data_IF_034578449089
#
_entry.id   IF_034578449089
#
_cell.length_a   1.000
_cell.length_b   1.000
_cell.length_c   1.000
_cell.angle_alpha   90.00
_cell.angle_beta   90.00
_cell.angle_gamma   90.00
#
_symmetry.space_group_name_H-M   'P 1'
#
loop_
_entity.id
_entity.type
_entity.pdbx_description
1 polymer ?
#
# COMPACT_ATOMS: atom_id res chain seq x y z
N UNK A 1 6.45 13.01 29.26
CA UNK A 1 7.83 12.88 30.00
C UNK A 1 8.96 12.83 28.96
N UNK A 2 9.86 13.56 29.46
CA UNK A 2 10.92 13.43 28.39
C UNK A 2 11.60 12.54 28.10
N UNK A 3 12.10 11.14 28.97
CA UNK A 3 12.63 10.12 28.37
C UNK A 3 11.89 9.28 27.46
N UNK A 4 10.36 9.46 27.56
CA UNK A 4 9.77 8.76 26.32
C UNK A 4 9.68 9.14 25.54
N UNK A 5 9.33 10.41 25.03
CA UNK A 5 9.54 11.17 23.96
C UNK A 5 11.17 10.94 23.63
N UNK A 6 11.85 11.12 24.13
CA UNK A 6 13.52 11.05 23.53
C UNK A 6 13.88 9.58 23.05
N UNK A 7 13.08 8.44 24.07
CA UNK A 7 13.12 6.59 23.64
C UNK A 7 12.55 6.63 22.08
N UNK A 8 11.39 7.08 21.96
CA UNK A 8 10.34 7.00 21.19
C UNK A 8 10.84 7.88 19.56
N UNK A 9 11.51 9.04 20.11
CA UNK A 9 11.81 9.73 19.02
C UNK A 9 13.12 9.10 18.16
N UNK A 10 13.84 8.51 19.56
CA UNK A 10 15.28 7.80 18.56
C UNK A 10 14.99 6.37 18.17
N UNK A 11 14.05 5.99 18.54
CA UNK A 11 13.35 4.58 17.30
C UNK A 11 13.10 4.98 16.45
N UNK A 12 11.97 5.81 16.12
CA UNK A 12 10.85 6.47 14.92
C UNK A 12 12.71 7.18 14.11
N UNK A 13 13.34 7.54 14.59
CA UNK A 13 14.83 8.60 13.77
C UNK A 13 15.58 7.03 13.33
N UNK A 14 15.79 6.21 13.99
CA UNK A 14 16.31 5.22 13.35
C UNK A 14 16.21 4.42 12.55
N UNK A 15 14.75 3.90 12.71
CA UNK A 15 13.76 3.63 11.55
C UNK A 15 13.87 4.10 10.10
N UNK A 16 13.86 5.77 10.41
CA UNK A 16 13.41 6.50 9.02
C UNK A 16 14.96 6.27 8.14
N UNK A 17 16.28 6.03 8.55
CA UNK A 17 17.33 6.07 8.71
C UNK A 17 17.58 4.99 7.97
N UNK A 18 17.10 3.66 8.66
CA UNK A 18 17.17 2.57 8.06
C UNK A 18 16.36 2.02 6.77
N UNK A 19 15.52 2.80 7.21
CA UNK A 19 14.42 2.47 5.32
C UNK A 19 15.08 3.60 4.41
N UNK A 20 15.37 4.64 4.29
CA UNK A 20 16.39 5.43 3.43
C UNK A 20 17.73 4.51 3.05
N UNK A 21 18.22 4.03 4.03
CA UNK A 21 19.16 3.14 3.26
C UNK A 21 18.94 2.03 2.63
N UNK A 22 17.92 1.74 3.18
CA UNK A 22 17.52 -0.20 2.52
C UNK A 22 17.02 -0.02 1.04
N UNK A 23 16.05 1.58 1.51
CA UNK A 23 14.86 2.35 -0.50
C UNK A 23 16.27 2.36 -1.12
N UNK A 24 17.83 3.20 -0.63
CA UNK A 24 18.68 3.45 -1.66
C UNK A 24 19.38 2.18 -2.24
N UNK A 25 19.81 0.93 -1.26
CA UNK A 25 19.95 -0.35 -1.59
C UNK A 25 18.91 -1.27 -2.90
N UNK A 26 17.93 -1.10 -2.69
CA UNK A 26 17.04 -1.41 -3.21
C UNK A 26 16.86 -0.93 -4.80
N UNK A 27 17.21 0.49 -4.91
CA UNK A 27 16.89 1.05 -6.53
C UNK A 27 18.21 0.93 -7.25
N UNK A 28 19.66 0.15 -6.15
CA UNK A 28 21.02 -0.21 -7.16
C UNK A 28 20.43 -1.80 -7.89
N UNK A 29 19.20 -2.65 -7.35
CA UNK A 29 19.20 -3.91 -7.93
C UNK A 29 18.67 -4.13 -9.00
N UNK A 30 19.90 -4.82 -10.25
CA UNK A 30 19.39 -4.81 -11.19
C UNK A 30 17.89 -5.70 -11.06
N UNK A 31 16.41 -5.33 -12.06
CA UNK A 31 15.61 -6.38 -12.33
C UNK A 31 15.82 -7.33 -13.08
N UNK A 32 15.45 -8.31 -13.38
CA UNK A 32 15.29 -9.51 -14.27
C UNK A 32 14.03 -9.06 -14.61
N UNK A 33 14.12 -9.12 -16.32
CA UNK A 33 12.74 -9.09 -17.44
C UNK A 33 11.83 -9.24 -17.01
N UNK A 34 10.72 -9.79 -16.98
CA UNK A 34 9.87 -10.74 -16.97
C UNK A 34 8.61 -10.12 -18.27
N UNK A 35 7.81 -10.96 -18.39
CA UNK A 35 6.66 -10.28 -19.23
C UNK A 35 5.12 -10.82 -19.04
N UNK A 36 4.15 -9.96 -19.04
CA UNK A 36 3.42 -10.16 -18.68
C UNK A 36 1.69 -10.10 -20.02
N UNK A 37 0.91 -11.12 -19.60
CA UNK A 37 -0.34 -10.98 -20.40
C UNK A 37 -1.30 -11.30 -19.18
N UNK A 38 -2.58 -10.50 -19.77
CA UNK A 38 -4.24 -11.06 -19.28
C UNK A 38 -4.92 -12.14 -20.04
N UNK A 39 -5.15 -13.11 -19.08
CA UNK A 39 -5.92 -14.45 -19.60
C UNK A 39 -6.95 -14.48 -20.62
N UNK A 40 -7.65 -13.30 -20.90
CA UNK A 40 -8.36 -12.78 -21.85
C UNK A 40 -8.59 -11.33 -21.87
N UNK A 41 -9.58 -10.80 -22.92
CA UNK A 41 -9.89 -9.74 -22.75
C UNK A 41 -10.79 -9.08 -21.81
N UNK A 42 -11.61 -10.54 -21.31
CA UNK A 42 -13.12 -10.16 -20.34
C UNK A 42 -12.35 -9.81 -18.78
N UNK A 43 -10.98 -10.86 -18.78
CA UNK A 43 -10.07 -10.48 -17.47
C UNK A 43 -9.87 -8.72 -16.98
N UNK A 44 -9.13 -8.60 -18.50
CA UNK A 44 -9.10 -6.89 -18.71
C UNK A 44 -9.96 -5.78 -18.41
N UNK A 45 -11.41 -6.03 -19.23
CA UNK A 45 -12.32 -5.48 -19.08
C UNK A 45 -12.50 -5.34 -17.45
N UNK A 46 -13.17 -6.50 -16.87
CA UNK A 46 -13.29 -6.75 -15.71
C UNK A 46 -12.99 -5.86 -14.72
N UNK A 47 -11.76 -6.78 -14.74
CA UNK A 47 -10.50 -5.20 -13.59
C UNK A 47 -10.03 -4.12 -13.86
N UNK A 48 -10.37 -3.65 -14.90
CA UNK A 48 -10.57 -2.11 -15.07
C UNK A 48 -11.66 -1.50 -14.37
N UNK A 49 -12.81 -2.05 -14.68
CA UNK A 49 -14.13 -1.89 -14.13
C UNK A 49 -13.89 -1.50 -12.35
N UNK A 50 -13.41 -2.64 -12.02
CA UNK A 50 -13.42 -2.94 -10.42
C UNK A 50 -12.78 -1.68 -10.35
N UNK A 51 -11.10 -1.31 -10.53
CA UNK A 51 -10.78 -0.47 -10.14
C UNK A 51 -11.19 0.74 -10.65
N UNK A 52 -11.99 1.03 -11.36
CA UNK A 52 -12.26 2.53 -11.81
C UNK A 52 -13.37 2.94 -10.41
N UNK A 53 -14.58 1.62 -10.31
CA UNK A 53 -15.49 1.48 -9.35
C UNK A 53 -14.82 1.58 -7.98
N UNK A 54 -13.99 1.47 -7.54
CA UNK A 54 -13.38 1.19 -6.24
C UNK A 54 -12.24 2.91 -6.14
N UNK A 55 -11.76 3.02 -7.28
CA UNK A 55 -11.54 4.72 -7.45
C UNK A 55 -12.81 6.01 -7.11
N UNK A 56 -13.57 5.49 -7.65
CA UNK A 56 -14.82 6.53 -7.62
C UNK A 56 -15.51 6.29 -6.50
N UNK A 57 -15.86 5.07 -5.38
CA UNK A 57 -16.31 5.00 -3.99
C UNK A 57 -14.84 5.05 -3.24
N UNK A 58 -13.51 5.74 -3.65
CA UNK A 58 -12.90 6.12 -2.65
C UNK A 58 -13.01 7.80 -2.80
N UNK A 59 -13.12 8.27 -3.61
CA UNK A 59 -13.09 9.21 -3.89
C UNK A 59 -14.37 10.31 -3.51
N UNK A 60 -15.33 9.53 -3.83
CA UNK A 60 -17.02 9.72 -2.68
C UNK A 60 -16.27 9.86 -1.56
N UNK A 61 -16.02 8.57 -0.30
CA UNK A 61 -15.57 8.67 0.87
C UNK A 61 -14.64 9.81 1.43
N UNK A 62 -13.84 10.03 0.50
CA UNK A 62 -12.97 11.25 0.81
C UNK A 62 -13.84 12.38 0.67
N UNK A 63 -14.51 12.41 0.12
CA UNK A 63 -14.84 13.98 -0.38
C UNK A 63 -15.85 14.08 1.01
N UNK A 64 -16.78 12.96 1.44
CA UNK A 64 -18.15 13.14 2.63
C UNK A 64 -17.02 13.36 3.87
N UNK A 65 -15.57 12.34 4.02
CA UNK A 65 -15.14 13.27 5.17
C UNK A 65 -14.47 14.03 5.38
N UNK A 66 -13.97 14.51 4.22
CA UNK A 66 -13.83 16.35 4.03
C UNK A 66 -14.91 17.16 4.47
N UNK A 67 -16.04 16.77 4.40
CA UNK A 67 -16.80 17.37 4.71
C UNK A 67 -17.39 17.42 5.95
N UNK A 68 -17.32 16.29 6.46
CA UNK A 68 -17.68 16.08 7.81
C UNK A 68 -16.78 16.57 8.98
N UNK A 69 -15.65 16.86 8.55
CA UNK A 69 -14.36 16.57 9.40
C UNK A 69 -13.41 17.76 9.11
N UNK A 70 -13.68 18.35 7.78
CA UNK A 70 -12.57 19.07 7.25
C UNK A 70 -10.80 18.74 7.34
N UNK A 71 -10.15 19.58 7.35
CA UNK A 71 -8.60 19.25 7.54
C UNK A 71 -8.66 18.30 8.63
N UNK A 72 -9.02 18.41 9.69
CA UNK A 72 -8.43 17.47 11.00
C UNK A 72 -8.60 16.02 10.54
N UNK A 73 -9.66 15.58 9.42
CA UNK A 73 -9.76 14.09 8.64
C UNK A 73 -7.88 13.62 8.62
N UNK A 74 -7.02 14.49 8.49
CA UNK A 74 -5.72 14.16 8.18
C UNK A 74 -4.82 13.88 8.89
N UNK A 75 -5.21 13.94 10.12
CA UNK A 75 -4.79 13.10 11.77
C UNK A 75 -4.87 11.79 12.00
N UNK A 76 -5.60 11.15 10.93
CA UNK A 76 -6.06 9.79 11.30
C UNK A 76 -4.83 8.78 10.13
N UNK A 77 -4.52 8.08 10.97
CA UNK A 77 -3.64 6.73 9.80
C UNK A 77 -4.38 6.69 8.96
N UNK A 78 -5.48 6.34 9.05
CA UNK A 78 -6.65 5.25 8.70
C UNK A 78 -6.79 6.31 6.86
N UNK A 79 -7.02 7.49 7.20
CA UNK A 79 -6.90 8.87 6.07
C UNK A 79 -6.04 8.85 5.01
N UNK A 80 -4.87 8.79 5.79
CA UNK A 80 -3.12 8.41 4.93
C UNK A 80 -3.55 6.43 4.41
N UNK A 81 -3.13 5.99 5.18
CA UNK A 81 -3.58 4.62 4.14
C UNK A 81 -4.91 4.85 3.12
N UNK A 82 -5.91 4.95 3.54
CA UNK A 82 -6.66 4.98 2.38
C UNK A 82 -6.52 5.99 0.72
N UNK A 83 -5.83 7.09 1.10
CA UNK A 83 -5.48 7.93 0.09
C UNK A 83 -4.09 7.53 -0.23
N UNK A 84 -2.98 6.73 0.23
CA UNK A 84 -1.92 5.95 -0.23
C UNK A 84 -2.83 5.08 -1.35
N UNK A 85 -3.69 4.11 -0.68
CA UNK A 85 -4.71 2.92 -1.89
C UNK A 85 -5.19 3.84 -2.53
N UNK A 86 -5.65 5.10 -2.54
CA UNK A 86 -6.19 6.33 -4.16
C UNK A 86 -5.15 6.07 -5.21
N UNK A 87 -4.21 6.06 -4.56
CA UNK A 87 -3.02 6.76 -5.12
C UNK A 87 -2.78 5.37 -5.97
N UNK A 88 -2.55 4.57 -5.27
CA UNK A 88 -1.96 2.67 -6.08
C UNK A 88 -3.24 2.64 -7.31
N UNK A 89 -4.59 2.95 -6.85
CA UNK A 89 -5.74 2.84 -7.61
C UNK A 89 -5.70 3.22 -9.35
N UNK A 90 -5.42 4.79 -8.75
CA UNK A 90 -4.69 5.51 -9.96
C UNK A 90 -3.90 5.54 -10.94
N UNK A 91 -2.86 4.57 -10.20
CA UNK A 91 -1.22 4.12 -11.01
C UNK A 91 -1.69 3.09 -11.55
N UNK A 92 -2.07 2.64 -10.43
CA UNK A 92 -2.50 0.89 -11.86
C UNK A 92 -3.41 1.27 -12.46
N UNK A 93 -4.43 2.11 -12.84
CA UNK A 93 -5.45 2.25 -13.62
C UNK A 93 -4.60 2.83 -15.27
N UNK A 94 -3.67 3.85 -14.94
CA UNK A 94 -2.64 4.38 -15.91
C UNK A 94 -2.06 2.94 -16.50
N UNK A 95 -1.63 2.12 -15.57
CA UNK A 95 -0.48 1.15 -15.69
C UNK A 95 -1.44 0.49 -17.15
N UNK A 96 -2.74 -0.46 -16.62
CA UNK A 96 -3.50 -1.01 -17.17
C UNK A 96 -4.00 -0.60 -18.64
N UNK A 97 -4.23 0.87 -18.55
CA UNK A 97 -4.40 1.35 -20.39
C UNK A 97 -3.00 1.85 -20.89
N UNK A 98 -1.98 1.86 -20.55
CA UNK A 98 -0.79 2.20 -21.36
C UNK A 98 -0.32 0.82 -21.76
N UNK A 99 -0.25 -0.37 -20.77
CA UNK A 99 -0.05 -1.36 -21.07
C UNK A 99 -1.70 -1.93 -21.84
N UNK A 100 -2.35 -1.96 -22.56
CA UNK A 100 -3.64 -2.33 -23.24
C UNK A 100 -3.39 -3.16 -23.95
N UNK A 101 -2.41 -3.44 -25.09
CA UNK A 101 -1.95 -4.85 -25.94
C UNK A 101 -1.63 -5.73 -24.56
N UNK A 102 -1.42 -5.86 -23.44
CA UNK A 102 -1.29 -7.08 -22.70
C UNK A 102 -2.79 -8.24 -22.84
N UNK A 103 -3.80 -7.35 -23.37
CA UNK A 103 -4.87 -8.48 -23.58
C UNK A 103 -4.81 -9.15 -24.88
N UNK A 104 -4.16 -9.14 -25.44
CA UNK A 104 -3.94 -9.94 -26.43
C UNK A 104 -2.30 -10.69 -26.94
N UNK A 105 -1.04 -9.77 -26.26
CA UNK A 105 -0.19 -10.47 -26.35
C UNK A 105 0.74 -9.80 -25.49
N UNK A 106 2.04 -10.93 -24.66
CA UNK A 106 3.02 -10.71 -23.79
C UNK A 106 3.62 -9.28 -24.36
N UNK A 107 3.31 -8.36 -22.98
CA UNK A 107 4.55 -7.02 -22.92
C UNK A 107 5.53 -7.22 -22.08
N UNK A 108 6.33 -7.07 -22.35
CA UNK A 108 7.52 -6.60 -21.78
C UNK A 108 7.46 -5.45 -20.03
N UNK A 109 7.62 -6.05 -19.13
CA UNK A 109 7.64 -5.53 -17.65
C UNK A 109 8.50 -4.18 -17.80
N UNK A 110 8.29 -3.51 -17.32
CA UNK A 110 9.37 -1.65 -17.02
C UNK A 110 9.37 -1.76 -15.17
N UNK A 111 10.62 -1.00 -15.28
CA UNK A 111 10.63 -0.34 -13.71
C UNK A 111 9.28 -0.13 -13.73
N UNK A 112 8.50 0.40 -13.75
CA UNK A 112 7.32 1.24 -13.31
C UNK A 112 6.26 0.03 -12.41
N UNK A 113 5.77 -1.08 -13.25
CA UNK A 113 5.30 -1.89 -12.45
C UNK A 113 5.89 -2.42 -11.15
N UNK A 114 7.10 -2.41 -10.96
CA UNK A 114 8.10 -2.95 -9.69
C UNK A 114 7.82 -1.91 -8.56
N UNK A 115 8.07 -0.36 -8.99
CA UNK A 115 7.10 0.34 -8.31
C UNK A 115 6.06 0.34 -7.35
N UNK A 116 4.87 -0.09 -8.68
CA UNK A 116 3.51 -0.61 -8.79
C UNK A 116 3.57 -1.36 -7.54
N UNK A 117 4.41 -2.54 -7.47
CA UNK A 117 4.40 -3.96 -7.04
C UNK A 117 4.55 -3.70 -5.55
N UNK A 118 5.46 -2.71 -5.37
CA UNK A 118 5.94 -2.08 -4.20
C UNK A 118 5.02 -1.33 -3.30
N UNK A 119 4.61 -0.26 -4.27
CA UNK A 119 3.10 0.33 -3.38
C UNK A 119 2.28 -0.12 -3.28
N UNK A 120 1.78 -1.26 -3.77
CA UNK A 120 0.39 -2.62 -3.78
C UNK A 120 1.14 -3.51 -2.34
N UNK A 121 2.13 -3.57 -2.16
CA UNK A 121 2.76 -4.55 -0.84
C UNK A 121 2.21 -3.78 0.50
N UNK A 122 2.70 -2.24 0.46
CA UNK A 122 2.18 -1.75 1.42
C UNK A 122 1.15 -1.38 1.53
N UNK A 123 0.34 -0.97 0.29
CA UNK A 123 -1.52 -0.82 0.69
C UNK A 123 -1.31 -2.02 1.10
N UNK A 124 -1.90 -3.52 0.96
CA UNK A 124 -2.36 -4.29 1.05
C UNK A 124 -1.67 -4.83 2.57
N UNK A 125 -0.32 -4.48 2.62
CA UNK A 125 -0.11 -5.24 4.43
C UNK A 125 -0.76 -4.15 5.56
N UNK A 126 -0.80 -2.31 4.88
CA UNK A 126 -1.27 -1.66 5.92
C UNK A 126 -2.82 -1.70 6.04
N UNK A 127 -3.73 -2.64 4.82
CA UNK A 127 -5.27 -1.98 4.86
C UNK A 127 -4.90 -3.53 5.71
N UNK A 128 -4.55 -4.68 6.14
CA UNK A 128 -4.87 -5.74 6.87
C UNK A 128 -4.78 -4.93 8.42
N UNK A 129 -3.62 -4.14 8.56
CA UNK A 129 -3.03 -4.01 10.09
C UNK A 129 -4.29 -3.08 10.52
N UNK A 130 -4.90 -2.27 9.25
CA UNK A 130 -5.96 -0.96 9.57
C UNK A 130 -7.28 -1.72 10.27
N UNK A 131 -7.48 -2.51 9.24
CA UNK A 131 -8.64 -3.78 9.59
C UNK A 131 -8.46 -4.37 11.28
N UNK A 132 -7.55 -4.63 11.19
CA UNK A 132 -7.39 -5.48 12.49
C UNK A 132 -7.43 -4.57 13.96
N UNK A 133 -6.61 -3.11 13.92
CA UNK A 133 -6.38 -2.25 14.71
C UNK A 133 -8.08 -1.76 15.07
N UNK A 134 -8.36 -1.69 13.77
CA UNK A 134 -9.86 -1.23 14.47
C UNK A 134 -10.85 -1.84 14.69
N UNK A 135 -11.02 -3.10 14.06
CA UNK A 135 -12.00 -3.77 14.83
C UNK A 135 -11.58 -4.34 16.21
N UNK A 136 -10.36 -4.60 16.46
CA UNK A 136 -10.09 -5.19 17.63
C UNK A 136 -10.06 -3.99 18.89
N UNK A 137 -9.77 -2.68 18.38
CA UNK A 137 -9.26 -1.58 19.49
C UNK A 137 -10.32 -0.66 19.40
N UNK A 138 -10.71 0.08 18.38
CA UNK A 138 -10.83 1.22 18.08
C UNK A 138 -12.51 1.31 17.67
N UNK A 139 -13.17 0.05 17.32
CA UNK A 139 -14.53 0.04 16.77
C UNK A 139 -16.10 0.62 17.68
N UNK A 140 -16.52 1.13 17.31
CA UNK A 140 -17.83 1.42 18.55
C UNK A 140 -19.12 1.54 17.31
N UNK A 141 -19.97 0.73 17.80
CA UNK A 141 -21.55 1.34 17.27
C UNK A 141 -21.94 2.70 17.05
N UNK A 142 -22.22 2.49 15.48
CA UNK A 142 -23.22 3.58 14.85
C UNK A 142 -22.22 4.56 14.35
N UNK A 143 -21.17 3.93 13.65
CA UNK A 143 -20.06 4.44 13.04
C UNK A 143 -20.82 4.86 11.48
N UNK A 144 -20.89 5.69 10.55
CA UNK A 144 -21.08 5.85 9.66
C UNK A 144 -20.99 4.93 8.51
N UNK A 145 -21.54 4.71 7.24
CA UNK A 145 -20.99 3.73 6.27
C UNK A 145 -20.19 3.67 5.58
N UNK A 146 -19.31 5.60 5.76
CA UNK A 146 -18.01 5.49 4.75
C UNK A 146 -17.05 5.42 5.60
N UNK A 147 -16.93 5.19 6.88
CA UNK A 147 -16.25 5.03 8.04
C UNK A 147 -16.01 3.21 7.59
N UNK A 148 -17.10 2.25 7.61
CA UNK A 148 -17.35 0.62 7.61
C UNK A 148 -16.34 0.63 6.17
N UNK A 149 -16.42 1.54 5.02
CA UNK A 149 -15.15 1.39 4.15
C UNK A 149 -14.07 1.73 4.15
N UNK A 150 -14.01 2.55 5.34
CA UNK A 150 -12.40 2.93 5.53
C UNK A 150 -11.44 1.92 6.61
N UNK A 151 -12.63 1.18 7.21
CA UNK A 151 -12.09 0.45 7.88
C UNK A 151 -11.86 -1.42 7.32
N UNK A 152 -12.67 -1.59 6.85
CA UNK A 152 -12.73 -2.93 5.97
C UNK A 152 -13.27 -3.01 4.34
N UNK A 153 -14.63 -2.19 4.39
CA UNK A 153 -14.77 -1.96 2.89
C UNK A 153 -13.24 -1.86 1.91
N UNK A 154 -12.19 -1.27 2.20
CA UNK A 154 -10.95 -1.16 1.42
C UNK A 154 -10.17 -2.23 1.45
N UNK A 155 -9.91 -2.91 2.74
CA UNK A 155 -9.26 -4.36 2.75
C UNK A 155 -10.04 -5.60 2.00
N UNK A 156 -11.25 -5.70 1.74
CA UNK A 156 -12.15 -6.20 0.91
C UNK A 156 -11.87 -6.23 -0.80
N UNK A 157 -11.60 -4.67 -0.78
CA UNK A 157 -11.62 -4.45 -2.12
C UNK A 157 -10.27 -4.50 -2.76
N UNK A 158 -9.17 -4.17 -1.58
CA UNK A 158 -7.64 -4.86 -2.09
C UNK A 158 -7.35 -6.44 -2.10
N UNK A 159 -8.00 -7.34 -1.38
CA UNK A 159 -7.82 -8.92 -1.92
C UNK A 159 -8.84 -9.29 -3.01
N UNK A 160 -10.12 -8.76 -3.56
CA UNK A 160 -10.01 -8.33 -4.73
C UNK A 160 -9.19 -8.17 -5.88
N UNK A 161 -8.51 -7.32 -5.55
CA UNK A 161 -7.74 -6.38 -6.21
C UNK A 161 -6.05 -7.57 -6.11
N UNK A 162 -5.83 -8.37 -5.63
CA UNK A 162 -4.65 -9.08 -5.24
C UNK A 162 -5.42 -10.44 -5.85
N UNK A 163 -6.55 -10.78 -6.06
CA UNK A 163 -6.76 -12.26 -6.92
C UNK A 163 -6.85 -11.63 -8.05
N UNK A 164 -7.08 -10.46 -8.11
CA UNK A 164 -7.46 -10.10 -9.81
C UNK A 164 -6.31 -10.06 -10.73
N UNK A 165 -5.21 -9.60 -10.03
CA UNK A 165 -3.37 -8.57 -10.44
C UNK A 165 -2.68 -10.10 -10.29
N UNK A 166 -1.87 -10.18 -10.88
CA UNK A 166 -0.30 -11.09 -11.07
C UNK A 166 0.36 -10.79 -10.21
N UNK A 167 0.53 -9.74 -9.12
CA UNK A 167 1.18 -9.02 -8.14
C UNK A 167 1.00 -10.52 -6.75
N UNK A 168 2.65 -10.50 -6.58
CA UNK A 168 3.24 -11.14 -5.64
C UNK A 168 3.65 -10.49 -4.49
N UNK A 169 3.72 -10.39 -3.28
CA UNK A 169 4.29 -9.22 -2.18
C UNK A 169 5.39 -10.10 -2.11
N UNK A 170 6.57 -9.34 -2.22
CA UNK A 170 7.87 -9.07 -2.84
C UNK A 170 8.49 -8.57 -1.32
N UNK A 171 9.02 -9.60 -1.12
CA UNK A 171 10.18 -9.90 1.04
C UNK A 171 10.87 -8.75 0.85
N UNK A 172 11.28 -7.86 -0.54
CA UNK A 172 12.23 -6.51 -0.53
C UNK A 172 11.77 -5.39 0.11
N UNK A 173 10.18 -5.34 -0.24
CA UNK A 173 9.49 -4.00 0.22
C UNK A 173 9.00 -3.53 1.72
N UNK A 174 9.34 -4.61 2.52
CA UNK A 174 8.76 -4.82 4.28
C UNK A 174 9.15 -3.31 4.74
N UNK A 175 10.49 -2.91 4.11
CA UNK A 175 10.68 -1.71 5.27
C UNK A 175 10.04 -0.69 4.77
N UNK A 176 8.85 -0.26 3.72
CA UNK A 176 8.41 0.37 3.01
C UNK A 176 6.96 0.62 3.99
N UNK A 177 6.50 -0.21 4.63
CA UNK A 177 5.13 -0.19 5.43
C UNK A 177 5.74 0.28 6.70
N UNK A 178 6.70 -0.08 7.58
CA UNK A 178 7.19 0.85 8.77
C UNK A 178 7.83 2.34 8.15
N UNK A 179 8.52 2.36 7.04
CA UNK A 179 8.75 4.10 6.96
C UNK A 179 7.45 4.80 6.87
N UNK A 180 6.42 3.81 6.23
CA UNK A 180 5.28 4.98 5.94
C UNK A 180 4.52 5.29 7.36
N UNK A 181 4.76 4.25 8.59
CA UNK A 181 4.26 4.56 9.84
C UNK A 181 5.25 5.25 10.69
N UNK A 182 6.39 5.28 10.17
CA UNK A 182 7.42 6.68 10.67
C UNK A 182 7.17 7.87 10.05
N UNK A 183 6.98 8.19 9.04
CA UNK A 183 6.42 9.64 8.04
C UNK A 183 5.17 9.80 8.98
N UNK A 184 4.53 9.11 9.71
CA UNK A 184 3.01 9.23 9.85
C UNK A 184 2.86 9.89 11.39
N UNK A 185 4.17 8.53 12.43
CA UNK A 185 4.11 8.96 13.23
C UNK A 185 4.51 10.49 13.77
N UNK A 186 5.77 10.94 12.59
CA UNK A 186 6.16 11.76 12.72
C UNK A 186 5.61 13.10 12.81
N UNK A 187 4.41 12.92 11.77
CA UNK A 187 3.65 14.13 11.07
C UNK A 187 2.69 14.17 12.31
N UNK A 188 2.13 13.06 13.06
CA UNK A 188 1.29 13.29 14.00
C UNK A 188 1.98 14.39 15.35
N UNK A 189 3.17 13.68 15.73
CA UNK A 189 4.03 14.59 16.49
C UNK A 189 4.09 16.03 16.43
N UNK A 190 4.02 16.12 15.16
CA UNK A 190 3.99 17.84 14.47
C UNK A 190 2.48 18.23 14.75
N UNK A 191 1.56 17.56 14.29
CA UNK A 191 0.29 18.23 14.55
C UNK A 191 -0.13 17.87 15.82
N UNK A 192 0.00 17.15 17.22
CA UNK A 192 0.09 17.46 17.98
C UNK A 192 0.74 18.55 18.97
N UNK A 193 1.71 19.23 18.21
CA UNK A 193 2.16 20.49 18.43
C UNK A 193 1.64 21.40 17.78
N UNK A 194 0.87 21.47 17.38
CA UNK A 194 0.87 22.35 16.18
C UNK A 194 -0.86 23.48 15.97
N UNK A 195 -1.52 21.79 15.59
CA UNK A 195 -3.01 22.13 15.26
C UNK A 195 -4.36 21.29 15.42
N UNK A 196 -3.77 20.24 16.59
CA UNK A 196 -4.80 19.30 17.22
C UNK A 196 -4.68 19.84 18.42
N UNK A 197 -4.67 21.12 18.96
CA UNK A 197 -4.77 21.41 20.01
C UNK A 197 -3.97 20.33 21.49
N UNK A 198 -3.08 19.54 21.20
CA UNK A 198 -2.53 18.85 21.95
C UNK A 198 -3.74 17.75 22.31
N UNK A 199 -4.38 17.37 21.49
CA UNK A 199 -4.84 16.12 21.44
C UNK A 199 -4.38 15.38 20.43
N UNK A 200 -4.41 13.61 20.93
CA UNK A 200 -3.78 12.76 20.24
C UNK A 200 -4.84 12.31 19.56
N UNK A 201 -5.06 12.05 17.86
CA UNK A 201 -5.56 11.19 16.84
C UNK A 201 -6.31 9.32 18.10
N UNK A 202 -5.06 8.97 18.42
CA UNK A 202 -5.52 7.80 19.05
C UNK A 202 -4.91 7.69 20.57
N UNK A 203 -5.68 7.33 21.29
CA UNK A 203 -4.99 7.09 22.58
C UNK A 203 -3.43 5.94 22.68
N UNK A 204 -3.58 5.35 21.74
CA UNK A 204 -1.88 4.11 22.02
C UNK A 204 -1.01 5.16 21.40
N UNK A 205 -1.09 6.39 20.71
CA UNK A 205 -0.13 7.50 20.52
C UNK A 205 0.16 8.10 21.27
N UNK A 206 -0.76 8.26 22.20
CA UNK A 206 0.02 9.40 23.17
C UNK A 206 1.24 9.29 24.49
N UNK A 207 1.78 10.31 24.64
CA UNK A 207 3.36 10.10 25.30
C UNK A 207 3.15 10.40 26.70
N UNK A 208 1.89 10.40 26.88
CA UNK A 208 1.15 10.87 28.37
C UNK A 208 1.83 9.93 29.11
N UNK A 209 1.47 8.59 28.95
CA UNK A 209 2.09 7.32 29.53
C UNK A 209 3.15 6.25 29.71
N UNK A 210 4.07 6.18 30.81
CA UNK A 210 5.14 5.24 30.90
C UNK A 210 5.10 4.25 29.76
N UNK A 211 3.89 3.90 29.38
CA UNK A 211 3.94 2.68 28.57
C UNK A 211 3.76 3.17 26.81
N UNK A 212 3.95 4.30 26.29
CA UNK A 212 3.65 4.83 25.08
C UNK A 212 4.86 4.13 24.37
N UNK A 213 6.29 3.75 24.47
CA UNK A 213 7.51 3.08 23.85
C UNK A 213 6.69 2.12 23.62
N UNK A 214 6.11 1.36 24.58
CA UNK A 214 5.62 -0.33 23.88
C UNK A 214 4.54 0.03 22.56
N UNK A 215 3.45 1.09 23.45
CA UNK A 215 2.53 1.21 21.71
C UNK A 215 3.13 1.27 20.61
N UNK A 216 4.59 2.26 20.88
CA UNK A 216 4.75 2.63 19.08
C UNK A 216 5.32 1.19 18.57
N UNK A 217 6.42 0.75 19.62
CA UNK A 217 7.02 -1.01 18.97
C UNK A 217 6.10 -1.42 18.73
N UNK A 218 4.88 -1.87 19.30
CA UNK A 218 3.72 -2.61 19.16
C UNK A 218 3.17 -2.13 18.10
N UNK A 219 2.90 -0.63 17.47
CA UNK A 219 2.09 -0.70 16.14
C UNK A 219 3.42 -1.15 15.01
N UNK A 220 4.51 -0.63 15.34
CA UNK A 220 5.57 -1.35 14.29
C UNK A 220 5.56 -2.74 13.91
N UNK A 221 5.28 -3.38 15.02
CA UNK A 221 5.71 -4.66 15.02
C UNK A 221 4.54 -5.34 14.34
N UNK A 222 3.36 -4.72 14.63
CA UNK A 222 1.73 -4.98 13.82
C UNK A 222 2.15 -4.74 12.14
N UNK A 223 3.00 -3.78 12.01
CA UNK A 223 3.39 -3.43 10.40
C UNK A 223 3.89 -4.90 9.83
N UNK A 224 5.49 -4.92 10.72
CA UNK A 224 5.64 -5.91 10.24
C UNK A 224 5.04 -7.37 10.20
N UNK A 225 4.61 -7.98 11.23
CA UNK A 225 3.70 -8.95 11.20
C UNK A 225 2.39 -9.09 10.45
N UNK A 226 1.93 -7.86 9.89
CA UNK A 226 0.67 -7.69 8.63
C UNK A 226 1.69 -8.20 7.45
N UNK A 227 3.13 -7.43 7.26
CA UNK A 227 3.22 -7.64 6.06
C UNK A 227 3.91 -9.35 5.58
N UNK A 228 4.30 -9.82 6.98
CA UNK A 228 4.69 -11.25 7.17
C UNK A 228 3.60 -12.29 6.83
N UNK A 229 2.07 -11.72 7.20
CA UNK A 229 1.16 -12.05 6.81
C UNK A 229 0.50 -12.08 5.38
N UNK A 230 0.72 -10.80 4.65
CA UNK A 230 0.52 -10.91 3.08
C UNK A 230 1.60 -11.57 2.27
N UNK A 231 2.64 -11.67 2.82
CA UNK A 231 3.67 -12.89 2.16
C UNK A 231 3.37 -14.26 2.10
N UNK A 232 2.53 -14.72 3.04
CA UNK A 232 1.82 -15.88 3.50
C UNK A 232 0.66 -16.12 2.49
N UNK A 233 0.10 -15.32 2.62
CA UNK A 233 -1.21 -15.30 1.76
C UNK A 233 -0.49 -15.01 0.04
N UNK A 234 0.17 -14.22 -0.39
CA UNK A 234 1.32 -14.60 -1.54
C UNK A 234 1.71 -16.00 -2.20
N UNK A 235 2.08 -16.98 -0.71
CA UNK A 235 2.80 -18.18 -1.28
C UNK A 235 1.28 -18.73 -1.70
N UNK A 236 0.29 -18.58 -0.64
CA UNK A 236 -1.14 -19.42 -1.08
C UNK A 236 -1.30 -19.22 -2.25
N UNK A 237 -1.25 -18.16 -2.78
CA UNK A 237 -1.67 -17.20 -4.32
C UNK A 237 -0.95 -18.38 -5.34
N UNK A 238 0.83 -18.42 -4.91
CA UNK A 238 1.32 -18.87 -5.93
C UNK A 238 0.69 -20.81 -5.66
N UNK A 239 0.82 -20.91 -5.45
CA UNK A 239 0.33 -22.29 -5.18
C UNK A 239 -1.10 -22.52 -5.72
N UNK A 240 -1.60 -21.67 -5.99
CA UNK A 240 -3.00 -21.70 -6.56
C UNK A 240 -3.25 -21.61 -8.30
N UNK A 241 -1.92 -20.92 -8.60
CA UNK A 241 -1.49 -20.25 -10.08
C UNK A 241 -1.28 -21.90 -10.29
N UNK A 242 -1.56 -21.77 -11.39
CA UNK A 242 -1.23 -22.99 -12.26
C UNK A 242 0.19 -22.75 -13.07
N UNK A 243 1.08 -23.72 -13.17
CA UNK A 243 2.40 -23.66 -13.28
C UNK A 243 2.46 -22.61 -14.14
N UNK A 244 2.98 -21.67 -14.24
CA UNK A 244 3.19 -20.60 -15.25
C UNK A 244 4.46 -21.48 -16.20
N UNK A 245 4.56 -22.37 -17.19
CA UNK A 245 5.91 -22.80 -17.75
C UNK A 245 6.28 -21.67 -17.77
N UNK A 246 7.58 -21.21 -17.47
CA UNK A 246 8.43 -19.99 -17.44
C UNK A 246 9.08 -20.35 -19.30
N UNK A 247 8.23 -19.87 -19.88
CA UNK A 247 8.52 -19.54 -21.44
C UNK A 247 9.73 -18.97 -21.89
N UNK A 248 10.74 -19.48 -21.63
CA UNK A 248 12.13 -19.56 -22.23
C UNK A 248 12.36 -18.00 -22.47
N UNK A 249 12.94 -16.86 -22.14
CA UNK A 249 13.14 -15.63 -22.72
C UNK A 249 13.61 -16.03 -23.80
N UNK A 250 14.56 -17.29 -24.58
CA UNK A 250 14.76 -17.03 -25.86
C UNK A 250 13.96 -17.09 -26.67
N UNK A 251 12.83 -17.12 -26.84
CA UNK A 251 12.29 -16.64 -27.85
C UNK A 251 11.42 -15.24 -27.70
N UNK A 252 12.15 -14.12 -26.99
CA UNK A 252 11.61 -13.00 -26.94
C UNK A 252 12.67 -12.84 -28.27
N UNK A 253 13.07 -12.73 -29.33
CA UNK A 253 13.73 -11.99 -29.94
C UNK A 253 14.06 -10.56 -29.61
N UNK A 254 14.95 -9.52 -29.85
CA UNK A 254 14.78 -8.62 -29.37
C UNK A 254 14.15 -7.95 -30.39
N UNK A 255 12.76 -7.18 -30.10
CA UNK A 255 12.59 -5.95 -31.23
C UNK A 255 13.42 -5.20 -32.07
N UNK A 256 14.75 -5.69 -32.24
CA UNK A 256 15.25 -4.49 -32.94
C UNK A 256 14.81 -4.57 -34.67
N UNK A 257 15.13 -2.85 -34.77
CA UNK A 257 14.43 -2.34 -35.89
C UNK A 257 12.79 -2.44 -36.21
N UNK A 258 11.73 -2.07 -35.82
CA UNK A 258 10.77 -1.55 -36.41
C UNK A 258 11.33 0.38 -36.20
N UNK A 259 12.31 0.57 -37.56
CA UNK A 259 12.40 1.93 -37.84
C UNK A 259 11.12 2.12 -38.41
N UNK A 260 9.86 2.78 -37.63
CA UNK A 260 8.68 3.73 -38.16
C UNK A 260 9.34 5.23 -38.08
N UNK A 261 9.72 5.34 -39.14
CA UNK A 261 10.17 7.04 -39.38
C UNK A 261 8.69 7.31 -39.91
N UNK A 262 8.86 8.70 -38.68
CA UNK A 262 7.50 9.84 -38.56
C UNK A 262 8.03 10.94 -38.84
N UNK A 263 7.93 11.01 -40.27
CA UNK A 263 8.12 12.66 -41.31
C UNK A 263 6.71 13.10 -40.36
#
# INVERSE_FOLDING_TARGET
MLWVEQVTGAFLLSVLIFCVISAQKLNQLELPRSVFSYSSPFAFYFHAIFRLSTLALYIIVLVKQFADYGITMISYYTIWNFILQMIYYIWAIKYQYTTAQSRYEPVTTTKEILYLNMLFDVCFSNSILVDIVFWAFLYYPGMSWYGYVEHGGNTIAFFVEFMCNHFLISRKSWFFTIFFAAIYSTFVWISYATWLDHEWPYFFLSMDTPYAPLWHFGIFGGHVLTFGGAIGLSKLKEYCLPDKQSVPVSFILPQAQNRISYV
#
